data_IF_031950731481
#
_entry.id   IF_031950731481
#
_cell.length_a   1.000
_cell.length_b   1.000
_cell.length_c   1.000
_cell.angle_alpha   90.00
_cell.angle_beta   90.00
_cell.angle_gamma   90.00
#
_symmetry.space_group_name_H-M   'P 1'
#
loop_
_entity.id
_entity.type
_entity.pdbx_description
1 polymer ?
#
# COMPACT_ATOMS: atom_id res chain seq x y z
N UNK A 1 9.96 2.43 24.63
CA UNK A 1 8.86 3.14 23.63
C UNK A 1 9.40 2.65 22.44
N UNK A 2 8.02 2.67 21.54
CA UNK A 2 8.50 2.23 20.04
C UNK A 2 7.61 3.09 19.71
N UNK A 3 7.39 3.22 18.26
CA UNK A 3 6.53 3.67 17.53
C UNK A 3 6.18 3.39 15.92
N UNK A 4 5.20 3.60 14.96
CA UNK A 4 4.93 3.45 13.67
C UNK A 4 4.56 4.70 13.20
N UNK A 5 4.75 4.77 11.75
CA UNK A 5 3.88 5.64 10.87
C UNK A 5 2.98 5.39 9.98
N UNK A 6 2.30 5.91 9.54
CA UNK A 6 1.58 5.32 8.01
C UNK A 6 1.65 7.09 7.06
N UNK A 7 0.65 6.83 5.76
CA UNK A 7 0.75 7.70 5.20
C UNK A 7 -0.30 7.29 3.88
N UNK A 8 -1.06 8.36 3.54
CA UNK A 8 -1.98 8.39 2.29
C UNK A 8 -1.33 9.55 1.48
N UNK A 9 -1.23 9.51 0.14
CA UNK A 9 -0.81 10.39 -0.71
C UNK A 9 -1.44 10.05 -2.16
N UNK A 10 -1.69 11.50 -2.73
CA UNK A 10 -2.13 11.26 -4.04
C UNK A 10 -2.19 12.56 -4.99
N UNK A 11 -2.07 12.56 -6.13
CA UNK A 11 -1.57 13.64 -7.62
C UNK A 11 -2.61 13.36 -7.97
N UNK A 12 -3.81 12.29 -8.20
CA UNK A 12 -4.65 12.14 -9.28
C UNK A 12 -6.11 12.80 -8.65
N UNK A 13 -5.96 14.03 -8.20
CA UNK A 13 -7.62 14.53 -7.72
C UNK A 13 -7.63 15.98 -8.49
N UNK A 14 -8.76 15.51 -9.54
CA UNK A 14 -9.11 16.58 -10.42
C UNK A 14 -8.49 15.82 -11.52
N UNK A 15 -7.88 14.96 -12.38
CA UNK A 15 -7.40 14.10 -13.54
C UNK A 15 -9.02 13.98 -13.89
N UNK A 16 -9.99 13.23 -13.91
CA UNK A 16 -11.40 13.13 -14.51
C UNK A 16 -11.62 14.06 -15.69
N UNK A 17 -11.86 15.48 -15.15
CA UNK A 17 -12.35 16.09 -16.59
C UNK A 17 -11.40 15.87 -17.67
N UNK A 18 -10.12 16.24 -17.46
CA UNK A 18 -8.79 16.32 -18.38
C UNK A 18 -9.00 14.58 -19.00
N UNK A 19 -8.96 13.47 -18.31
CA UNK A 19 -8.94 12.23 -19.42
C UNK A 19 -10.45 12.16 -20.16
N UNK A 20 -11.30 12.89 -19.53
CA UNK A 20 -12.87 12.86 -19.85
C UNK A 20 -12.30 13.81 -21.67
N UNK A 21 -12.09 15.11 -21.26
CA UNK A 21 -11.53 15.47 -22.37
C UNK A 21 -10.92 15.14 -23.19
N UNK A 22 -9.57 14.01 -23.35
CA UNK A 22 -8.88 13.69 -24.00
C UNK A 22 -9.47 12.40 -24.70
N UNK A 23 -10.03 11.13 -24.22
CA UNK A 23 -11.30 10.37 -24.28
C UNK A 23 -12.01 11.01 -25.55
N UNK A 24 -12.77 12.11 -25.29
CA UNK A 24 -13.74 12.62 -26.20
C UNK A 24 -13.02 13.39 -28.03
N UNK A 25 -12.16 13.36 -27.54
CA UNK A 25 -11.39 13.85 -28.50
C UNK A 25 -10.12 12.40 -29.35
N UNK A 26 -10.51 11.63 -28.65
CA UNK A 26 -9.62 10.20 -29.39
C UNK A 26 -7.95 10.55 -29.37
N UNK A 27 -7.90 10.97 -28.23
CA UNK A 27 -6.90 11.16 -27.93
C UNK A 27 -6.13 10.63 -26.70
N UNK A 28 -5.89 8.71 -27.41
CA UNK A 28 -5.26 8.58 -26.11
C UNK A 28 -3.74 8.46 -26.05
N UNK A 29 -2.90 9.20 -26.96
CA UNK A 29 -1.24 9.53 -25.94
C UNK A 29 -2.04 10.17 -24.90
N UNK A 30 -2.30 11.64 -24.53
CA UNK A 30 -2.92 12.48 -23.80
C UNK A 30 -2.94 11.88 -22.70
N UNK A 31 -3.97 10.77 -23.08
CA UNK A 31 -4.79 10.35 -21.77
C UNK A 31 -3.53 9.74 -20.96
N UNK A 32 -3.06 8.24 -21.69
CA UNK A 32 -2.23 7.74 -21.23
C UNK A 32 -1.06 8.16 -20.02
N UNK A 33 -0.34 9.85 -21.17
CA UNK A 33 0.37 10.39 -20.76
C UNK A 33 -0.05 10.87 -18.99
N UNK A 34 -1.02 11.62 -19.36
CA UNK A 34 -1.52 11.92 -17.97
C UNK A 34 -1.76 11.49 -17.31
N UNK A 35 -2.14 10.20 -17.02
CA UNK A 35 -2.16 9.06 -15.73
C UNK A 35 -0.91 8.29 -15.63
N UNK A 36 0.25 8.50 -16.49
CA UNK A 36 1.30 7.73 -16.45
C UNK A 36 2.30 9.22 -15.00
N UNK A 37 1.87 10.58 -15.81
CA UNK A 37 2.60 11.71 -15.03
C UNK A 37 2.04 11.51 -13.15
N UNK A 38 0.59 11.18 -13.62
CA UNK A 38 0.03 11.51 -12.22
C UNK A 38 0.33 10.15 -11.30
N UNK A 39 1.28 9.11 -11.64
CA UNK A 39 1.23 7.99 -11.01
C UNK A 39 2.98 8.02 -10.47
N UNK A 40 3.59 8.39 -11.61
CA UNK A 40 4.69 9.11 -11.17
C UNK A 40 4.90 9.99 -10.02
N UNK A 41 4.15 10.82 -9.85
CA UNK A 41 3.99 12.11 -9.34
C UNK A 41 3.30 11.63 -7.84
N UNK A 42 2.40 10.71 -7.99
CA UNK A 42 2.17 10.06 -6.74
C UNK A 42 3.30 9.02 -5.78
N UNK A 43 4.41 8.37 -6.75
CA UNK A 43 5.31 7.69 -5.94
C UNK A 43 6.43 8.93 -5.68
N UNK A 44 6.65 9.67 -6.49
CA UNK A 44 7.90 10.83 -5.95
C UNK A 44 7.12 11.53 -4.40
N UNK A 45 5.96 11.49 -4.34
CA UNK A 45 5.25 11.98 -3.36
C UNK A 45 6.02 11.13 -1.95
N UNK A 46 5.12 10.27 -2.31
CA UNK A 46 5.52 8.79 -1.23
C UNK A 46 7.38 9.00 -1.01
N UNK A 47 8.09 8.99 -1.91
CA UNK A 47 9.37 9.06 -1.32
C UNK A 47 10.08 10.65 -0.67
N UNK A 48 9.20 11.53 -0.98
CA UNK A 48 9.08 12.93 -0.38
C UNK A 48 8.93 13.14 0.97
N UNK A 49 7.68 12.46 1.36
CA UNK A 49 7.05 12.50 2.36
C UNK A 49 7.66 11.53 3.16
N UNK A 50 8.20 10.72 2.59
CA UNK A 50 8.96 9.50 3.32
C UNK A 50 10.50 10.00 4.27
N UNK A 51 11.06 10.86 3.34
CA UNK A 51 12.26 11.55 3.45
C UNK A 51 11.91 12.35 4.35
N UNK A 52 11.02 13.63 4.38
CA UNK A 52 10.58 14.32 5.81
C UNK A 52 10.26 13.66 6.92
N UNK A 53 9.68 12.63 6.52
CA UNK A 53 9.37 11.48 7.71
C UNK A 53 11.20 11.57 8.58
N UNK A 54 11.91 10.46 7.97
CA UNK A 54 13.13 10.49 8.38
C UNK A 54 14.03 11.56 9.06
N UNK A 55 13.81 12.54 8.61
CA UNK A 55 14.51 13.80 8.89
C UNK A 55 13.65 14.79 9.64
N UNK A 56 12.43 14.73 9.72
CA UNK A 56 11.75 16.17 10.37
C UNK A 56 11.35 15.99 11.06
N UNK A 57 9.90 15.01 10.97
CA UNK A 57 8.67 14.34 11.37
C UNK A 57 8.62 13.53 12.60
N UNK A 58 9.81 12.06 12.23
CA UNK A 58 10.26 11.49 13.14
C UNK A 58 11.97 11.46 13.79
N UNK A 59 12.35 12.13 12.59
CA UNK A 59 13.90 12.97 12.50
C UNK A 59 14.90 12.08 13.05
N UNK A 60 14.89 10.54 13.27
CA UNK A 60 15.97 9.16 13.18
C UNK A 60 16.95 9.84 12.41
N UNK A 61 17.04 9.64 11.49
CA UNK A 61 17.88 10.69 10.40
C UNK A 61 17.72 12.03 9.83
N UNK A 62 17.90 13.26 10.89
CA UNK A 62 18.46 14.73 10.63
C UNK A 62 19.29 15.21 9.54
N UNK A 63 20.80 14.04 9.52
CA UNK A 63 21.72 15.19 8.74
C UNK A 63 21.72 14.10 7.25
N UNK A 64 20.42 13.41 6.96
CA UNK A 64 20.55 12.53 6.00
C UNK A 64 21.07 13.65 4.63
N UNK A 65 21.80 12.96 3.83
CA UNK A 65 22.00 14.07 2.88
C UNK A 65 22.31 13.17 1.60
N UNK A 66 21.29 12.43 1.00
CA UNK A 66 21.05 11.25 0.04
C UNK A 66 20.62 11.96 -1.45
N UNK A 67 21.36 11.43 -2.22
CA UNK A 67 20.94 11.75 -3.64
C UNK A 67 19.39 11.22 -3.98
N UNK A 68 18.82 12.03 -5.34
CA UNK A 68 18.02 10.83 -5.89
C UNK A 68 18.00 9.43 -6.16
N UNK A 69 19.33 9.36 -6.66
CA UNK A 69 19.31 7.97 -6.52
C UNK A 69 19.66 6.76 -5.54
N UNK A 70 20.32 7.44 -4.81
CA UNK A 70 20.35 7.35 -3.07
C UNK A 70 19.30 6.66 -2.76
N UNK A 71 17.88 7.47 -2.86
CA UNK A 71 16.64 7.79 -2.47
C UNK A 71 16.24 6.31 -3.34
N UNK A 72 16.72 6.07 -4.77
CA UNK A 72 15.48 5.19 -5.52
C UNK A 72 16.10 3.98 -5.00
N UNK A 73 18.08 3.92 -4.56
CA UNK A 73 18.62 2.41 -4.57
C UNK A 73 18.55 2.23 -2.57
N UNK A 74 17.28 2.85 -1.92
CA UNK A 74 16.77 2.72 -0.80
C UNK A 74 18.34 2.42 -0.05
N UNK A 75 19.25 3.46 0.02
CA UNK A 75 20.15 3.77 0.89
C UNK A 75 20.04 4.55 2.30
N UNK A 76 18.30 4.77 3.19
CA UNK A 76 17.96 5.32 3.78
C UNK A 76 17.86 4.25 5.17
N UNK A 77 18.20 4.47 6.08
CA UNK A 77 17.42 3.96 7.15
C UNK A 77 15.94 3.63 7.28
N UNK A 78 15.26 2.14 7.60
CA UNK A 78 14.07 2.30 7.74
C UNK A 78 13.10 1.88 6.34
N UNK A 79 12.08 1.33 6.58
CA UNK A 79 11.39 1.16 5.41
C UNK A 79 9.44 1.81 5.44
N UNK A 80 8.95 1.38 4.05
CA UNK A 80 7.80 1.85 4.16
C UNK A 80 6.63 1.17 3.32
N UNK A 81 6.45 -0.31 3.59
CA UNK A 81 5.90 -1.51 3.37
C UNK A 81 4.87 -0.91 3.19
N UNK A 82 3.63 -1.23 2.09
CA UNK A 82 2.42 -1.01 1.88
C UNK A 82 1.66 -2.27 1.57
N UNK A 83 0.31 -2.30 2.23
CA UNK A 83 -0.67 -3.18 1.70
C UNK A 83 -0.70 -3.82 0.40
N UNK A 84 -0.60 -4.99 0.06
CA UNK A 84 -0.69 -5.95 -1.07
C UNK A 84 0.72 -5.97 -2.06
N UNK A 85 1.63 -5.75 -1.26
CA UNK A 85 3.00 -6.02 -1.57
C UNK A 85 3.09 -6.92 -0.76
N UNK A 86 4.73 -8.04 -1.41
CA UNK A 86 4.90 -9.46 -0.75
C UNK A 86 5.06 -9.29 0.96
N UNK A 87 5.76 -8.05 1.23
CA UNK A 87 5.81 -7.89 2.86
C UNK A 87 4.22 -7.83 3.72
N UNK A 88 3.48 -7.40 3.34
CA UNK A 88 2.17 -7.11 3.53
C UNK A 88 0.65 -6.99 2.54
N UNK A 89 0.76 -8.66 2.25
CA UNK A 89 -0.13 -9.10 0.85
C UNK A 89 -1.51 -8.57 1.53
N UNK A 90 -2.09 -8.67 2.69
CA UNK A 90 -3.84 -8.32 2.87
C UNK A 90 -3.58 -7.09 2.81
N UNK A 91 -4.91 -6.60 1.59
CA UNK A 91 -4.97 -5.69 0.98
C UNK A 91 -5.97 -5.34 2.31
N UNK A 92 -6.65 -5.87 2.67
CA UNK A 92 -8.05 -5.39 3.64
C UNK A 92 -7.23 -4.27 4.58
N UNK A 93 -5.51 -4.33 4.88
CA UNK A 93 -5.13 -3.78 5.99
C UNK A 93 -5.03 -1.74 5.47
N UNK A 94 -5.52 -1.99 4.63
CA UNK A 94 -5.17 -0.55 3.84
C UNK A 94 -6.97 0.23 4.69
N UNK A 95 -7.75 -0.49 5.27
CA UNK A 95 -8.92 0.12 5.68
C UNK A 95 -8.53 0.90 7.19
N UNK A 96 -7.68 -0.13 8.01
CA UNK A 96 -6.83 0.30 9.07
C UNK A 96 -6.08 1.37 9.10
N UNK A 97 -5.32 1.56 8.36
CA UNK A 97 -3.97 2.64 7.84
C UNK A 97 -5.32 3.90 7.79
N UNK A 98 -6.34 3.61 6.71
CA UNK A 98 -7.37 4.79 6.50
C UNK A 98 -7.91 5.50 7.61
N UNK A 99 -8.21 4.63 8.12
CA UNK A 99 -9.06 5.07 9.42
C UNK A 99 -8.17 5.91 10.44
N UNK A 100 -6.75 5.07 10.58
CA UNK A 100 -5.92 5.71 12.10
C UNK A 100 -5.31 7.25 11.10
N UNK A 101 -5.43 7.24 9.92
CA UNK A 101 -4.75 8.72 9.01
C UNK A 101 -6.56 9.56 9.00
N UNK A 102 -7.75 9.16 8.97
CA UNK A 102 -8.68 10.04 8.52
C UNK A 102 -8.93 10.47 7.08
N UNK A 103 -7.44 9.00 6.27
CA UNK A 103 -7.24 9.48 5.08
C UNK A 103 -8.70 9.88 3.90
N UNK A 104 -9.71 9.18 3.77
CA UNK A 104 -10.47 9.99 2.92
C UNK A 104 -10.93 11.39 3.28
N UNK A 105 -11.37 11.79 4.81
CA UNK A 105 -11.79 13.08 4.35
C UNK A 105 -10.21 14.31 4.66
N UNK A 106 -9.30 13.51 5.11
CA UNK A 106 -7.37 14.22 4.89
C UNK A 106 -7.37 14.66 3.22
N UNK A 107 -7.67 13.85 2.59
CA UNK A 107 -6.82 13.27 1.15
C UNK A 107 -7.96 13.65 0.28
N UNK A 108 -9.18 12.97 0.51
CA UNK A 108 -10.53 12.50 -0.75
C UNK A 108 -9.84 11.29 -1.16
N UNK A 109 -8.68 10.42 -1.26
CA UNK A 109 -8.66 9.40 -1.47
C UNK A 109 -9.68 8.20 -0.62
N UNK A 110 -10.23 7.38 -1.58
CA UNK A 110 -10.99 6.35 -1.23
C UNK A 110 -10.76 4.96 -1.43
N UNK A 111 -11.57 4.03 -0.95
CA UNK A 111 -11.05 2.43 -1.07
C UNK A 111 -12.24 2.19 -1.87
N UNK A 112 -12.33 1.29 -2.79
CA UNK A 112 -13.62 -0.02 -3.16
C UNK A 112 -13.35 -0.56 -2.65
N UNK A 113 -14.76 -1.33 -3.25
CA UNK A 113 -14.72 -2.89 -2.42
C UNK A 113 -13.63 -3.95 -2.23
N UNK A 114 -12.54 -3.93 -3.07
CA UNK A 114 -11.66 -4.13 -3.51
C UNK A 114 -10.43 -3.86 -2.37
N UNK A 115 -10.54 -3.10 -2.04
CA UNK A 115 -9.26 -1.92 -1.31
C UNK A 115 -8.44 -1.31 -2.45
N UNK A 116 -8.89 -1.20 -3.61
CA UNK A 116 -8.34 -0.36 -4.39
C UNK A 116 -8.50 1.13 -4.56
N UNK A 117 -6.86 2.15 -3.99
CA UNK A 117 -7.12 3.13 -3.91
C UNK A 117 -7.74 4.18 -5.07
N UNK A 118 -8.62 5.19 -5.34
CA UNK A 118 -9.51 6.16 -5.87
C UNK A 118 -9.32 7.35 -5.45
N UNK A 119 -8.78 8.27 -6.54
CA UNK A 119 -7.80 8.22 -7.47
C UNK A 119 -6.85 6.91 -7.43
N UNK A 120 -6.73 6.59 -8.76
CA UNK A 120 -5.11 5.23 -9.27
C UNK A 120 -3.85 5.91 -8.67
N UNK A 121 -4.09 7.01 -9.27
CA UNK A 121 -2.18 7.63 -8.64
C UNK A 121 -2.53 8.10 -7.48
N UNK A 122 -2.28 7.10 -6.45
CA UNK A 122 -2.26 6.88 -4.76
C UNK A 122 -1.20 5.77 -4.35
N UNK A 123 -0.66 6.70 -3.20
CA UNK A 123 0.34 5.49 -2.74
C UNK A 123 -0.30 5.61 -0.89
N UNK A 124 -0.24 4.66 -0.44
CA UNK A 124 -0.41 4.67 0.75
C UNK A 124 0.36 3.18 1.51
N UNK A 125 0.50 3.55 2.74
CA UNK A 125 1.65 2.40 3.74
C UNK A 125 1.94 3.00 4.76
N UNK A 126 2.77 2.03 5.72
CA UNK A 126 3.53 2.46 6.89
C UNK A 126 4.65 2.89 6.76
N UNK A 127 5.41 3.08 8.11
CA UNK A 127 6.71 3.63 8.36
C UNK A 127 7.25 2.55 9.35
N UNK A 128 8.57 1.97 9.00
CA UNK A 128 9.07 1.44 10.16
C UNK A 128 10.63 2.18 10.06
N UNK A 129 10.97 2.12 11.65
CA UNK A 129 12.32 3.29 11.81
C UNK A 129 13.35 2.20 11.87
N UNK A 130 13.36 0.68 12.37
CA UNK A 130 14.27 0.03 13.09
C UNK A 130 15.42 -0.29 12.00
N UNK A 131 16.85 -0.08 11.94
CA UNK A 131 17.65 -0.64 11.18
C UNK A 131 17.44 -1.57 10.53
N UNK A 132 17.28 -2.76 10.85
CA UNK A 132 17.31 -4.23 10.76
C UNK A 132 16.13 -4.70 9.62
N UNK A 133 15.26 -3.53 9.50
CA UNK A 133 14.32 -3.49 9.04
C UNK A 133 14.23 -3.73 7.75
N UNK A 134 14.17 -4.45 6.73
CA UNK A 134 13.64 -4.69 5.06
C UNK A 134 12.52 -5.54 4.79
N UNK A 135 12.31 -5.51 3.21
CA UNK A 135 11.46 -6.00 2.75
C UNK A 135 11.73 -7.25 2.63
N UNK A 136 10.77 -8.22 2.84
CA UNK A 136 11.07 -9.76 2.44
C UNK A 136 9.58 -10.13 2.50
N UNK A 137 9.13 -11.08 1.22
CA UNK A 137 7.89 -11.92 1.27
C UNK A 137 7.60 -12.72 2.23
N UNK A 138 6.46 -12.71 2.57
CA UNK A 138 5.83 -13.24 3.98
C UNK A 138 5.36 -14.86 3.29
N UNK A 139 5.42 -15.18 1.63
CA UNK A 139 6.32 -16.73 1.33
C UNK A 139 4.57 -17.32 1.45
N UNK A 140 4.72 -18.81 1.25
CA UNK A 140 3.60 -19.59 1.26
C UNK A 140 2.90 -19.73 2.86
N UNK A 141 1.54 -19.63 2.90
CA UNK A 141 0.83 -19.44 4.50
C UNK A 141 0.02 -21.21 4.57
N UNK A 142 0.55 -21.52 5.86
CA UNK A 142 -0.30 -22.71 6.08
C UNK A 142 -1.68 -22.26 6.80
N UNK A 143 -2.84 -23.96 6.93
CA UNK A 143 -3.68 -23.48 7.25
C UNK A 143 -3.95 -23.04 9.21
N UNK A 144 -3.28 -23.13 9.82
CA UNK A 144 -2.87 -22.72 10.97
C UNK A 144 -3.07 -21.23 11.04
N UNK A 145 -2.27 -21.09 10.33
CA UNK A 145 -1.86 -19.51 9.92
C UNK A 145 -3.28 -18.49 9.83
N UNK A 146 -3.97 -19.54 8.68
CA UNK A 146 -5.15 -18.88 8.17
C UNK A 146 -6.08 -18.81 9.51
N UNK A 147 -6.28 -19.82 10.29
CA UNK A 147 -7.64 -19.84 11.82
C UNK A 147 -6.99 -18.92 12.20
N UNK A 148 -5.48 -18.66 12.70
CA UNK A 148 -5.08 -17.51 13.57
C UNK A 148 -5.00 -16.37 13.29
N UNK A 149 -5.22 -15.67 11.92
CA UNK A 149 -5.48 -14.35 11.10
C UNK A 149 -6.81 -14.45 11.27
N UNK A 150 -7.42 -15.47 10.88
CA UNK A 150 -9.08 -15.07 10.90
C UNK A 150 -9.41 -14.55 12.18
N UNK A 151 -9.03 -15.64 13.28
CA UNK A 151 -9.41 -14.88 14.67
C UNK A 151 -9.22 -14.11 15.24
N UNK A 152 -8.05 -13.21 14.73
CA UNK A 152 -7.58 -11.80 14.96
C UNK A 152 -8.00 -10.33 14.50
N UNK A 153 -8.40 -11.01 12.80
CA UNK A 153 -9.68 -10.16 12.32
C UNK A 153 -10.86 -10.42 12.29
N UNK A 154 -11.28 -10.98 13.36
CA UNK A 154 -12.88 -11.51 13.68
C UNK A 154 -13.71 -11.89 12.37
N UNK A 155 -13.09 -12.52 11.26
CA UNK A 155 -13.14 -12.95 10.35
C UNK A 155 -13.60 -14.77 10.32
N UNK A 156 -14.51 -15.22 9.00
CA UNK A 156 -14.28 -16.43 9.45
C UNK A 156 -13.39 -16.89 7.96
N UNK A 157 -12.83 -18.59 8.23
CA UNK A 157 -11.92 -18.75 7.78
C UNK A 157 -11.80 -18.81 6.03
N UNK A 158 -13.19 -18.81 5.40
CA UNK A 158 -13.49 -18.34 3.94
C UNK A 158 -13.14 -17.07 3.24
N UNK A 159 -13.38 -15.82 4.44
CA UNK A 159 -13.10 -14.76 4.21
C UNK A 159 -11.81 -14.60 4.27
N UNK A 160 -10.91 -14.75 5.41
CA UNK A 160 -9.51 -15.10 5.06
C UNK A 160 -8.61 -15.56 3.86
N UNK A 161 -9.28 -16.84 3.62
CA UNK A 161 -8.46 -17.58 2.39
C UNK A 161 -9.15 -16.99 1.56
N UNK A 162 -9.87 -16.38 0.94
CA UNK A 162 -10.50 -15.37 -0.12
C UNK A 162 -9.94 -13.96 -0.25
N UNK A 163 -9.58 -13.11 0.92
CA UNK A 163 -7.83 -12.13 0.61
C UNK A 163 -6.71 -12.51 0.77
N UNK A 164 -6.66 -13.85 1.30
CA UNK A 164 -5.04 -14.24 1.35
C UNK A 164 -4.81 -15.52 0.07
N UNK A 165 -5.87 -15.64 -0.73
CA UNK A 165 -5.66 -16.28 -1.77
C UNK A 165 -4.41 -16.92 -2.69
N UNK A 166 -3.42 -15.48 -2.97
CA UNK A 166 -2.39 -15.75 -4.04
C UNK A 166 -1.32 -16.36 -2.60
N UNK A 167 -1.35 -15.94 -1.61
CA UNK A 167 -0.24 -17.15 -0.81
C UNK A 167 -0.25 -17.81 -0.03
N UNK A 168 -1.41 -19.25 -0.46
CA UNK A 168 -1.95 -20.29 0.40
C UNK A 168 -0.84 -21.11 -0.24
N UNK A 169 -0.73 -22.05 0.86
CA UNK A 169 -0.11 -23.24 0.16
C UNK A 169 -0.61 -24.74 0.54
N UNK A 170 -1.74 -24.07 -0.03
CA UNK A 170 -3.02 -25.50 0.64
C UNK A 170 -4.11 -25.30 -0.64
N UNK A 171 -4.79 -25.95 -1.15
CA UNK A 171 -6.49 -25.70 -1.94
C UNK A 171 -7.10 -26.02 -1.07
N UNK A 172 -8.17 -24.80 -0.67
CA UNK A 172 -9.39 -24.41 0.35
C UNK A 172 -10.21 -25.56 -0.03
N UNK A 173 -10.43 -25.45 -1.18
CA UNK A 173 -11.52 -26.75 -1.76
C UNK A 173 -10.86 -28.20 -1.24
N UNK A 174 -9.66 -28.42 -1.44
CA UNK A 174 -9.45 -30.03 -0.93
C UNK A 174 -9.60 -30.62 0.40
N UNK A 175 -9.69 -29.69 1.64
CA UNK A 175 -10.15 -29.65 2.44
C UNK A 175 -11.60 -29.51 3.20
N UNK A 176 -12.77 -29.09 2.32
CA UNK A 176 -14.10 -29.03 2.80
C UNK A 176 -14.69 -30.26 2.49
N UNK A 177 -13.72 -31.38 1.58
CA UNK A 177 -14.42 -32.47 1.04
C UNK A 177 -14.32 -34.12 1.67
N UNK A 178 -13.35 -33.56 2.98
CA UNK A 178 -13.15 -35.12 3.96
C UNK A 178 -14.17 -34.87 5.04
N UNK A 179 -15.12 -33.92 5.30
CA UNK A 179 -16.12 -34.01 6.35
C UNK A 179 -17.38 -34.00 5.70
N UNK A 180 -17.93 -34.81 4.34
CA UNK A 180 -19.32 -35.96 3.89
C UNK A 180 -19.62 -37.31 4.07
#
# INVERSE_FOLDING_TARGET
ADYIGAFAVTTGLGEEPHLKRFEEAHDDYSKIMLKALADRLAEAFAEMLHQKVRKELWAYAPDEALTPDDLIAEKYQGIRPAPGYPAQPDHTEKRTLFDLLDAEKATGITLTESFAMSPGAAVSGLYFSHPESHYFGVGKIDRDQIEDYAARKGWDIETCEKWLAPILNYDPKSIGTQAA
#
